data_IF_845523710885
#
_entry.id   IF_845523710885
#
_cell.length_a   1.000
_cell.length_b   1.000
_cell.length_c   1.000
_cell.angle_alpha   90.00
_cell.angle_beta   90.00
_cell.angle_gamma   90.00
#
_symmetry.space_group_name_H-M   'P 1'
#
loop_
_entity.id
_entity.type
_entity.pdbx_description
1 polymer ?
#
# COMPACT_ATOMS: atom_id res chain seq x y z
N UNK A 1 -2.09 -9.05 27.87
CA UNK A 1 -3.60 -9.35 27.43
C UNK A 1 -3.06 -8.68 25.78
N UNK A 2 -3.65 -9.49 24.78
CA UNK A 2 -3.37 -8.76 23.26
C UNK A 2 -4.42 -7.59 22.68
N UNK A 3 -3.90 -6.05 23.08
CA UNK A 3 -5.08 -5.06 22.72
C UNK A 3 -5.22 -5.09 21.82
N UNK A 4 -4.82 -5.76 20.49
CA UNK A 4 -5.95 -5.80 19.01
C UNK A 4 -6.66 -7.07 19.10
N UNK A 5 -6.85 -7.49 20.10
CA UNK A 5 -7.54 -8.33 20.14
C UNK A 5 -8.73 -8.02 20.74
N UNK A 6 -8.97 -7.40 22.21
CA UNK A 6 -9.45 -6.44 23.12
C UNK A 6 -10.18 -5.36 21.63
N UNK A 7 -9.58 -4.58 21.41
CA UNK A 7 -9.98 -3.59 20.18
C UNK A 7 -11.03 -3.92 18.92
N UNK A 8 -10.64 -5.20 18.62
CA UNK A 8 -11.75 -5.85 17.84
C UNK A 8 -12.79 -6.55 18.32
N UNK A 9 -12.78 -7.14 19.48
CA UNK A 9 -13.88 -7.66 20.42
C UNK A 9 -14.59 -6.60 20.87
N UNK A 10 -13.87 -5.26 21.09
CA UNK A 10 -15.06 -3.85 21.46
C UNK A 10 -15.64 -3.70 20.40
N UNK A 11 -14.98 -3.41 19.16
CA UNK A 11 -15.83 -3.14 18.15
C UNK A 11 -16.84 -4.50 17.57
N UNK A 12 -17.31 -5.25 18.06
CA UNK A 12 -17.64 -6.54 17.95
C UNK A 12 -19.22 -6.25 18.91
N UNK A 13 -18.71 -5.80 20.13
CA UNK A 13 -19.54 -5.80 21.37
C UNK A 13 -20.06 -4.10 21.43
N UNK A 14 -20.06 -3.35 19.87
CA UNK A 14 -20.62 -2.28 19.84
C UNK A 14 -21.95 -2.88 18.38
N UNK A 15 -22.27 -3.96 18.50
CA UNK A 15 -23.25 -4.61 18.44
C UNK A 15 -23.44 -5.03 17.13
N UNK A 16 -24.10 -4.42 15.81
CA UNK A 16 -23.92 -5.32 14.69
C UNK A 16 -23.41 -4.65 13.32
N UNK A 17 -21.89 -4.17 13.48
CA UNK A 17 -21.40 -3.57 12.62
C UNK A 17 -22.01 -1.81 11.16
N UNK A 18 -22.09 -0.99 12.13
CA UNK A 18 -22.80 0.45 11.87
C UNK A 18 -23.97 0.14 11.31
N UNK A 19 -25.07 0.46 11.81
CA UNK A 19 -26.47 0.97 11.10
C UNK A 19 -26.29 1.90 10.37
N UNK A 20 -27.14 2.32 9.35
CA UNK A 20 -27.26 3.53 9.10
C UNK A 20 -27.83 4.75 9.72
N UNK A 21 -28.32 4.39 10.78
CA UNK A 21 -28.81 5.45 11.83
C UNK A 21 -28.14 5.28 13.19
N UNK A 22 -27.16 6.67 13.06
CA UNK A 22 -26.28 6.73 14.12
C UNK A 22 -26.78 7.64 15.25
N UNK A 23 -27.12 7.38 16.75
CA UNK A 23 -27.12 8.26 17.31
C UNK A 23 -25.98 8.75 18.34
N UNK A 24 -26.48 9.72 19.12
CA UNK A 24 -25.38 10.65 20.15
C UNK A 24 -25.08 9.49 20.91
N UNK A 25 -25.52 8.61 21.86
CA UNK A 25 -25.24 7.36 22.48
C UNK A 25 -24.53 6.63 22.14
N UNK A 26 -24.53 5.89 20.93
CA UNK A 26 -23.81 5.26 19.94
C UNK A 26 -22.64 5.79 19.32
N UNK A 27 -22.81 7.10 19.03
CA UNK A 27 -21.37 7.82 18.40
C UNK A 27 -20.30 8.15 19.92
N UNK A 28 -20.60 8.61 20.97
CA UNK A 28 -20.08 8.27 22.44
C UNK A 28 -19.44 6.86 22.92
N UNK A 29 -20.16 6.00 22.44
CA UNK A 29 -19.70 4.72 23.10
C UNK A 29 -18.54 4.33 21.49
N UNK A 30 -18.81 4.66 20.63
CA UNK A 30 -17.70 4.42 19.20
C UNK A 30 -16.81 5.50 19.61
N UNK A 31 -16.52 6.64 20.27
CA UNK A 31 -15.21 7.55 20.65
C UNK A 31 -14.79 6.95 21.70
N UNK A 32 -15.50 6.21 22.83
CA UNK A 32 -14.73 5.41 23.78
C UNK A 32 -13.92 4.88 23.41
N UNK A 33 -14.71 3.44 22.48
CA UNK A 33 -13.54 2.21 21.68
C UNK A 33 -12.74 3.24 21.00
N UNK A 34 -12.79 4.48 20.38
CA UNK A 34 -11.16 4.94 19.68
C UNK A 34 -10.34 5.73 20.38
N UNK A 35 -10.76 5.51 21.25
CA UNK A 35 -9.85 6.39 22.39
C UNK A 35 -8.99 4.81 23.74
N UNK A 36 -9.87 4.22 24.06
CA UNK A 36 -9.76 3.19 25.11
C UNK A 36 -9.21 2.02 24.26
N UNK A 37 -9.39 2.21 23.26
CA UNK A 37 -9.49 0.41 22.49
C UNK A 37 -8.25 0.67 21.41
N UNK A 38 -8.68 1.45 20.49
CA UNK A 38 -7.63 1.43 18.94
C UNK A 38 -6.95 1.92 19.63
N UNK A 39 -6.63 3.28 20.31
CA UNK A 39 -4.94 3.77 20.48
C UNK A 39 -4.30 3.30 21.02
N UNK A 40 -4.86 2.56 22.14
CA UNK A 40 -3.38 1.27 22.80
C UNK A 40 -3.02 0.31 22.05
N UNK A 41 -4.02 -0.14 20.91
CA UNK A 41 -2.95 -0.78 19.90
C UNK A 41 -1.91 0.17 19.30
N UNK A 42 -2.09 1.14 18.61
CA UNK A 42 -1.22 1.96 18.32
C UNK A 42 0.05 2.38 18.43
N UNK A 43 -0.15 2.62 20.26
CA UNK A 43 1.04 3.17 21.02
C UNK A 43 1.95 2.08 20.71
N UNK A 44 1.58 0.61 20.85
CA UNK A 44 2.34 -0.52 20.50
C UNK A 44 2.96 -0.91 19.54
N UNK A 45 2.91 -0.07 18.44
CA UNK A 45 3.34 0.14 16.79
C UNK A 45 3.86 1.00 16.62
N UNK A 46 3.51 2.38 17.73
CA UNK A 46 4.26 3.67 16.61
C UNK A 46 5.87 3.62 16.94
N UNK A 47 6.41 2.76 17.32
CA UNK A 47 7.93 2.52 17.58
C UNK A 47 8.55 1.50 16.61
N UNK A 48 8.00 0.91 15.99
CA UNK A 48 8.12 -0.39 15.07
C UNK A 48 8.11 0.50 13.68
N UNK A 49 9.53 0.30 13.00
CA UNK A 49 9.83 0.61 11.65
C UNK A 49 9.21 0.49 10.76
N UNK A 50 8.62 -0.93 10.73
CA UNK A 50 7.39 -0.96 9.68
C UNK A 50 6.16 -0.74 9.48
N UNK A 51 5.74 -0.41 10.51
CA UNK A 51 4.78 0.81 11.01
C UNK A 51 4.96 1.90 10.13
N UNK A 52 5.93 2.94 11.01
CA UNK A 52 6.30 3.92 10.39
C UNK A 52 6.47 3.90 8.69
N UNK A 53 7.20 2.95 8.33
CA UNK A 53 7.65 2.93 6.68
C UNK A 53 6.51 2.95 6.13
N UNK A 54 5.24 1.91 6.69
CA UNK A 54 3.85 1.86 5.79
C UNK A 54 3.66 3.18 6.15
N UNK A 55 3.32 4.00 6.99
CA UNK A 55 2.40 5.13 7.26
C UNK A 55 3.19 6.20 6.15
N UNK A 56 4.29 6.20 6.26
CA UNK A 56 4.83 7.55 5.82
C UNK A 56 4.90 6.84 3.96
N UNK A 57 5.59 6.00 3.32
CA UNK A 57 5.39 5.51 2.06
C UNK A 57 5.20 6.34 1.30
N UNK A 58 3.66 6.87 1.35
CA UNK A 58 3.33 7.57 -0.10
C UNK A 58 4.26 9.05 -0.18
N UNK A 59 4.34 9.87 0.87
CA UNK A 59 4.97 10.86 1.05
C UNK A 59 6.34 11.10 0.72
N UNK A 60 6.54 9.81 1.60
CA UNK A 60 8.79 9.31 1.22
C UNK A 60 8.81 9.11 -0.41
N UNK A 61 7.69 8.04 -1.17
CA UNK A 61 8.11 7.13 -1.98
C UNK A 61 7.43 8.22 -3.67
N UNK A 62 6.44 9.11 -2.97
CA UNK A 62 5.52 10.13 -4.71
C UNK A 62 6.34 11.64 -4.42
N UNK A 63 6.72 12.04 -3.31
CA UNK A 63 7.10 13.42 -3.23
C UNK A 63 7.85 13.71 -4.19
N UNK A 64 7.73 15.44 -4.61
CA UNK A 64 8.48 15.56 -5.83
C UNK A 64 9.89 15.91 -5.23
N UNK A 65 10.80 15.54 -6.18
CA UNK A 65 12.39 15.54 -5.93
C UNK A 65 12.87 14.50 -5.23
N UNK A 66 12.28 13.51 -4.88
CA UNK A 66 12.80 12.09 -4.65
C UNK A 66 12.94 11.09 -5.47
N UNK A 67 14.00 10.30 -5.47
CA UNK A 67 14.91 9.35 -6.69
C UNK A 67 14.25 8.06 -6.37
N UNK A 68 13.16 8.01 -5.69
CA UNK A 68 12.54 6.45 -6.17
C UNK A 68 12.14 5.83 -7.33
N UNK A 69 12.20 4.76 -7.99
CA UNK A 69 11.38 4.26 -8.78
C UNK A 69 9.78 4.57 -8.84
N UNK A 70 8.81 4.79 -8.03
CA UNK A 70 7.76 5.28 -7.99
C UNK A 70 7.32 6.25 -8.48
N UNK A 71 8.23 7.33 -7.88
CA UNK A 71 8.49 8.83 -7.95
C UNK A 71 8.97 8.64 -9.89
N UNK A 72 9.55 8.47 -10.08
CA UNK A 72 10.05 8.56 -11.49
C UNK A 72 8.99 7.74 -12.56
N UNK A 73 7.84 6.90 -12.20
CA UNK A 73 6.54 6.40 -13.12
C UNK A 73 5.55 7.67 -12.45
N UNK A 74 4.94 8.39 -11.38
CA UNK A 74 4.74 9.86 -12.00
C UNK A 74 4.96 10.34 -12.38
N UNK A 75 6.40 10.81 -12.78
CA UNK A 75 7.11 12.03 -13.65
C UNK A 75 7.02 11.34 -14.77
N UNK A 76 6.62 10.00 -15.07
CA UNK A 76 6.62 9.16 -16.64
C UNK A 76 5.00 9.30 -17.47
N UNK A 77 4.12 9.46 -16.18
CA UNK A 77 2.50 9.48 -16.34
C UNK A 77 2.55 10.72 -16.55
N UNK A 78 2.83 12.33 -15.89
CA UNK A 78 2.73 13.50 -15.82
C UNK A 78 3.16 13.89 -17.41
N UNK A 79 4.43 13.49 -17.93
CA UNK A 79 5.08 13.71 -19.28
C UNK A 79 4.00 12.86 -20.36
N UNK A 80 3.50 11.50 -20.43
CA UNK A 80 2.78 11.55 -21.26
C UNK A 80 1.16 11.88 -21.31
N UNK A 81 1.26 12.83 -20.25
CA UNK A 81 -0.36 13.80 -20.31
C UNK A 81 -0.15 14.47 -21.01
N UNK A 82 1.31 15.42 -20.93
CA UNK A 82 1.69 16.21 -21.63
C UNK A 82 1.93 16.12 -22.98
N UNK A 83 2.85 14.68 -23.45
CA UNK A 83 2.48 14.82 -24.94
C UNK A 83 1.70 14.30 -25.74
N UNK A 84 0.63 13.55 -24.68
CA UNK A 84 -0.45 13.24 -25.23
C UNK A 84 -1.07 14.76 -25.98
N UNK A 85 -1.09 15.77 -25.07
CA UNK A 85 -1.82 17.22 -25.43
C UNK A 85 -1.08 17.52 -26.22
N UNK A 86 0.11 17.77 -26.56
CA UNK A 86 0.95 18.27 -27.58
C UNK A 86 0.55 17.80 -28.68
N UNK A 87 0.38 16.55 -28.57
CA UNK A 87 0.12 15.46 -30.05
C UNK A 87 -1.02 15.77 -30.66
N UNK A 88 -2.11 15.87 -29.48
CA UNK A 88 -3.48 16.42 -30.38
C UNK A 88 -3.54 18.20 -30.67
N UNK A 89 -2.77 18.65 -30.15
CA UNK A 89 -2.20 20.13 -30.97
C UNK A 89 -1.84 19.86 -31.89
N UNK A 90 -1.09 19.00 -32.19
CA UNK A 90 -0.02 18.75 -33.83
C UNK A 90 -0.91 18.32 -34.56
N UNK A 91 -2.07 17.92 -34.48
CA UNK A 91 -3.33 17.35 -35.51
C UNK A 91 -4.34 18.29 -35.63
N UNK A 92 -4.17 19.25 -35.03
CA UNK A 92 -4.98 20.91 -35.02
C UNK A 92 -5.28 21.03 -36.93
N UNK A 93 -4.47 20.82 -37.48
CA UNK A 93 -4.16 21.16 -39.40
C UNK A 93 -5.38 20.25 -39.57
N UNK A 94 -5.01 19.07 -39.49
CA UNK A 94 -6.06 17.86 -40.13
C UNK A 94 -7.20 17.46 -39.77
N UNK A 95 -7.90 18.09 -38.88
CA UNK A 95 -9.05 18.00 -37.78
C UNK A 95 -9.94 19.30 -39.09
N UNK A 96 -11.48 18.98 -39.46
CA UNK A 96 -12.23 19.75 -39.35
C UNK A 96 -12.70 20.81 -38.18
N UNK A 97 -11.76 21.67 -37.99
CA UNK A 97 -11.78 23.08 -36.54
C UNK A 97 -13.53 23.31 -36.57
N UNK A 98 -14.06 23.68 -37.51
CA UNK A 98 -15.63 23.88 -37.26
C UNK A 98 -16.16 22.53 -36.20
N UNK A 99 -15.94 21.70 -36.24
CA UNK A 99 -16.76 20.67 -34.98
C UNK A 99 -16.05 20.43 -33.55
N UNK A 100 -14.55 21.11 -33.32
CA UNK A 100 -14.05 21.18 -32.16
C UNK A 100 -14.77 22.63 -31.51
N UNK A 101 -15.51 22.43 -30.76
CA UNK A 101 -15.65 23.25 -29.17
C UNK A 101 -14.35 24.02 -29.07
N UNK A 102 -14.28 25.47 -28.70
CA UNK A 102 -13.10 26.24 -28.67
C UNK A 102 -12.53 25.55 -27.33
N UNK A 103 -13.49 25.48 -25.93
CA UNK A 103 -12.97 25.45 -24.69
C UNK A 103 -12.18 23.78 -24.41
N UNK A 104 -12.42 22.98 -25.47
CA UNK A 104 -11.70 21.41 -25.56
C UNK A 104 -10.30 22.11 -26.47
N UNK A 105 -9.94 23.15 -27.04
CA UNK A 105 -8.63 23.94 -27.72
C UNK A 105 -8.17 24.65 -26.36
N UNK A 106 -8.99 25.14 -25.78
CA UNK A 106 -8.41 25.98 -23.89
C UNK A 106 -7.93 24.64 -23.39
N UNK A 107 -8.57 23.95 -23.29
CA UNK A 107 -7.74 22.29 -22.21
C UNK A 107 -6.95 21.94 -22.90
N UNK A 108 -6.47 21.12 -24.45
CA UNK A 108 -5.68 20.97 -24.90
C UNK A 108 -4.44 21.61 -24.21
N UNK A 109 -3.97 23.28 -25.03
CA UNK A 109 -3.32 24.34 -24.52
C UNK A 109 -3.09 23.87 -23.04
N UNK A 110 -3.58 23.94 -22.17
CA UNK A 110 -3.40 24.21 -21.02
C UNK A 110 -2.70 22.77 -20.35
N UNK A 111 -2.86 21.87 -20.88
CA UNK A 111 -2.37 20.86 -20.34
C UNK A 111 -1.21 20.34 -21.15
N UNK A 112 -1.05 20.45 -22.19
CA UNK A 112 -0.09 20.82 -23.14
C UNK A 112 1.32 21.62 -22.63
N UNK A 113 0.88 22.76 -21.44
CA UNK A 113 1.53 24.00 -20.87
C UNK A 113 2.17 23.39 -19.48
N UNK A 114 1.36 21.79 -19.19
CA UNK A 114 1.90 21.44 -17.61
C UNK A 114 1.61 22.40 -17.27
N UNK A 115 0.15 23.29 -16.69
CA UNK A 115 -0.25 24.47 -15.96
C UNK A 115 -0.52 23.83 -14.18
N UNK A 116 0.42 22.93 -14.07
CA UNK A 116 0.19 22.40 -12.70
C UNK A 116 1.75 21.88 -11.95
N UNK A 117 1.71 22.13 -10.69
CA UNK A 117 2.73 21.88 -10.26
C UNK A 117 3.59 20.46 -9.69
N UNK A 118 2.37 19.78 -9.54
CA UNK A 118 2.77 18.04 -9.22
C UNK A 118 1.55 17.18 -9.39
N UNK A 119 1.24 16.30 -9.82
CA UNK A 119 0.03 15.42 -9.32
C UNK A 119 -0.04 14.82 -8.18
N UNK A 120 1.26 14.61 -7.44
CA UNK A 120 1.33 14.65 -5.67
C UNK A 120 1.15 15.43 -5.14
N UNK A 121 -0.17 15.34 -3.70
CA UNK A 121 0.19 17.00 -2.81
C UNK A 121 0.40 15.89 -1.57
N UNK A 122 1.62 16.14 -0.97
CA UNK A 122 1.93 16.06 0.81
C UNK A 122 0.74 15.71 1.57
N UNK A 123 0.30 17.10 1.54
CA UNK A 123 -1.12 17.33 2.50
C UNK A 123 -2.37 16.58 2.62
N UNK A 124 -2.03 15.84 0.96
CA UNK A 124 -3.25 14.72 1.04
C UNK A 124 -3.67 13.48 2.68
N UNK A 125 -2.14 13.58 3.06
CA UNK A 125 -2.14 12.88 3.59
C UNK A 125 -2.99 12.78 4.72
N UNK A 126 -2.98 13.97 5.37
CA UNK A 126 -4.48 13.76 6.17
C UNK A 126 -5.44 13.88 5.58
N UNK A 127 -6.05 14.32 4.53
CA UNK A 127 -7.17 14.48 4.12
C UNK A 127 -6.82 15.11 2.11
N UNK A 128 -7.71 14.46 1.46
CA UNK A 128 -8.04 14.65 0.04
C UNK A 128 -8.05 15.80 -0.25
N UNK A 129 -7.32 16.82 -0.66
CA UNK A 129 -7.44 18.29 -0.64
C UNK A 129 -8.13 18.77 -1.57
N UNK A 130 -8.71 17.95 -2.70
CA UNK A 130 -9.94 18.27 -3.76
C UNK A 130 -8.99 19.75 -4.35
N UNK A 131 -7.56 19.06 -4.63
CA UNK A 131 -7.08 20.60 -5.43
C UNK A 131 -6.12 19.60 -6.54
N UNK A 132 -6.07 21.05 -7.76
CA UNK A 132 -5.58 19.99 -9.00
C UNK A 132 -3.89 20.55 -9.09
N UNK A 133 -3.78 21.57 -8.20
CA UNK A 133 -2.21 21.84 -7.99
C UNK A 133 -1.75 22.88 -8.95
N UNK A 134 -2.68 23.67 -9.52
CA UNK A 134 -2.52 24.65 -10.52
C UNK A 134 -1.28 25.41 -10.07
N UNK A 135 -0.89 26.06 -11.41
CA UNK A 135 0.63 26.81 -11.22
C UNK A 135 -0.85 28.62 -10.92
N UNK A 136 -1.66 28.55 -11.66
CA UNK A 136 -2.37 29.88 -11.76
C UNK A 136 -3.71 29.28 -11.33
N UNK A 137 -4.40 30.26 -11.17
CA UNK A 137 -5.53 29.49 -10.87
C UNK A 137 -6.78 29.55 -12.44
N UNK A 138 -7.98 28.71 -12.32
CA UNK A 138 -8.44 28.40 -13.30
C UNK A 138 -9.55 27.96 -12.67
N UNK A 139 -10.64 28.65 -12.79
CA UNK A 139 -12.21 28.50 -12.07
C UNK A 139 -12.49 27.29 -12.79
N UNK A 140 -12.90 27.08 -14.04
CA UNK A 140 -13.59 26.12 -14.48
C UNK A 140 -12.75 24.64 -14.75
N UNK A 141 -11.36 24.06 -14.20
CA UNK A 141 -10.90 23.24 -14.21
C UNK A 141 -11.22 22.88 -12.20
N UNK A 142 -10.97 23.79 -11.48
CA UNK A 142 -11.17 23.76 -9.95
C UNK A 142 -12.42 23.53 -9.83
N UNK A 143 -13.73 24.13 -10.36
CA UNK A 143 -15.05 23.75 -10.00
C UNK A 143 -15.12 22.60 -10.64
N UNK A 144 -14.61 21.80 -12.20
CA UNK A 144 -15.04 20.47 -12.09
C UNK A 144 -14.52 19.23 -11.57
N UNK A 145 -13.02 19.86 -11.27
CA UNK A 145 -12.14 18.74 -10.51
C UNK A 145 -13.27 18.72 -8.78
N UNK A 146 -13.25 19.78 -7.97
CA UNK A 146 -14.38 19.77 -6.60
C UNK A 146 -15.70 18.77 -6.80
N UNK A 147 -15.72 18.33 -8.03
CA UNK A 147 -17.19 17.99 -8.50
C UNK A 147 -16.81 16.17 -8.56
N UNK A 148 -15.62 15.67 -8.22
CA UNK A 148 -14.47 14.48 -8.56
C UNK A 148 -15.21 13.93 -7.08
N UNK A 149 -15.84 12.10 -6.86
CA UNK A 149 -16.25 11.82 -5.94
C UNK A 149 -14.94 11.48 -5.60
N UNK A 150 -14.41 11.08 -4.64
CA UNK A 150 -12.98 11.22 -3.41
C UNK A 150 -13.89 10.52 -2.52
N UNK A 151 -12.68 9.19 -1.76
CA UNK A 151 -12.92 8.76 -0.45
C UNK A 151 -12.51 9.43 0.34
N UNK A 152 -14.05 9.61 1.27
CA UNK A 152 -13.17 10.67 2.55
C UNK A 152 -12.84 9.79 3.76
N UNK A 153 -13.01 8.51 3.50
CA UNK A 153 -12.49 7.37 5.01
C UNK A 153 -11.05 7.46 4.87
N UNK A 154 -10.74 7.40 6.03
CA UNK A 154 -9.48 7.29 6.21
C UNK A 154 -8.30 6.29 5.86
N UNK A 155 -6.97 6.60 5.01
CA UNK A 155 -5.90 5.94 4.63
C UNK A 155 -5.05 6.54 3.52
N UNK A 156 -4.52 5.89 2.80
CA UNK A 156 -3.30 6.07 1.46
C UNK A 156 -3.94 7.66 0.55
N UNK A 157 -4.52 8.74 1.08
CA UNK A 157 -4.73 9.69 0.77
C UNK A 157 -4.02 10.16 -0.61
N UNK A 158 -2.89 10.30 -0.61
CA UNK A 158 -1.99 10.61 -1.17
C UNK A 158 -1.60 10.15 -2.72
N UNK A 159 -1.83 8.17 -2.51
CA UNK A 159 -1.84 7.79 -4.04
C UNK A 159 -3.59 7.70 -4.19
N UNK A 160 -4.57 8.07 -3.17
CA UNK A 160 -6.00 7.88 -3.90
C UNK A 160 -6.03 9.36 -4.67
N UNK A 161 -5.71 10.42 -4.31
CA UNK A 161 -5.81 11.80 -4.56
C UNK A 161 -5.11 11.94 -6.07
N UNK A 162 -3.82 11.29 -5.83
CA UNK A 162 -2.87 11.39 -7.13
C UNK A 162 -3.76 10.95 -8.63
N UNK A 163 -4.42 9.68 -7.97
CA UNK A 163 -4.86 8.57 -9.41
C UNK A 163 -6.33 9.61 -9.65
N UNK A 164 -6.97 9.94 -8.65
CA UNK A 164 -7.98 10.93 -9.00
C UNK A 164 -7.28 12.23 -10.00
N UNK A 165 -6.30 12.66 -9.57
CA UNK A 165 -5.95 13.79 -10.77
C UNK A 165 -5.75 13.11 -12.00
N UNK A 166 -4.69 12.13 -12.01
CA UNK A 166 -4.23 11.75 -13.23
C UNK A 166 -5.32 11.37 -13.89
N UNK A 167 -6.96 10.98 -13.23
CA UNK A 167 -7.86 10.76 -14.27
C UNK A 167 -8.60 11.42 -14.59
N UNK A 168 -8.90 12.82 -13.37
CA UNK A 168 -9.14 13.98 -14.33
C UNK A 168 -8.63 14.29 -15.36
N UNK A 169 -7.21 14.66 -15.79
CA UNK A 169 -6.83 14.86 -16.59
C UNK A 169 -6.44 14.20 -18.22
N UNK A 170 -6.48 12.28 -17.76
CA UNK A 170 -6.52 11.60 -18.67
C UNK A 170 -8.06 12.01 -19.34
N UNK A 171 -9.35 11.96 -18.70
CA UNK A 171 -11.06 11.73 -19.51
C UNK A 171 -10.83 13.33 -19.83
N UNK A 172 -10.50 14.42 -19.79
CA UNK A 172 -10.46 15.24 -20.72
C UNK A 172 -9.86 15.03 -22.14
N UNK A 173 -8.63 14.72 -21.97
CA UNK A 173 -7.92 13.58 -23.73
C UNK A 173 -8.55 13.43 -24.15
N UNK A 174 -9.25 11.99 -23.60
CA UNK A 174 -9.90 10.70 -24.06
C UNK A 174 -11.11 11.30 -24.70
N UNK A 175 -11.68 12.55 -24.11
CA UNK A 175 -13.11 12.95 -24.77
C UNK A 175 -12.60 13.91 -25.91
N UNK A 176 -11.49 14.46 -25.92
CA UNK A 176 -11.02 15.20 -27.11
C UNK A 176 -10.59 14.54 -28.41
N UNK A 177 -10.21 13.09 -28.06
CA UNK A 177 -9.41 12.09 -29.08
C UNK A 177 -10.39 11.54 -29.52
N UNK A 178 -11.56 11.12 -28.33
CA UNK A 178 -12.78 10.45 -29.61
C UNK A 178 -13.40 11.82 -30.45
N UNK A 179 -13.46 13.04 -30.17
CA UNK A 179 -14.02 13.76 -31.52
C UNK A 179 -13.07 14.31 -32.48
N UNK A 180 -11.67 13.62 -32.32
CA UNK A 180 -10.67 13.93 -33.54
C UNK A 180 -10.80 12.70 -34.48
N UNK A 181 -10.87 11.82 -33.32
CA UNK A 181 -10.88 10.05 -34.50
C UNK A 181 -12.35 10.24 -35.45
N UNK A 182 -13.37 10.99 -34.99
CA UNK A 182 -14.40 10.84 -35.48
C UNK A 182 -14.50 12.39 -36.90
N UNK A 183 -13.49 13.13 -36.83
CA UNK A 183 -13.60 13.92 -37.90
C UNK A 183 -12.02 14.29 -38.30
N UNK A 184 -11.32 13.56 -38.30
CA UNK A 184 -9.70 13.65 -38.94
C UNK A 184 -10.12 13.03 -40.28
N UNK A 185 -9.27 14.36 -41.35
CA UNK A 185 -9.05 13.78 -42.61
C UNK A 185 -7.63 13.25 -42.86
N UNK A 186 -7.34 12.26 -43.21
CA UNK A 186 -6.07 11.43 -43.53
C UNK A 186 -5.91 11.88 -45.53
N UNK A 187 -5.08 12.71 -45.65
CA UNK A 187 -5.18 12.76 -46.74
C UNK A 187 -3.71 12.98 -47.73
N UNK A 188 -2.64 12.98 -46.28
CA UNK A 188 -1.19 12.69 -47.01
C UNK A 188 -0.07 12.07 -45.90
N UNK A 189 0.93 12.03 -45.92
CA UNK A 189 1.61 11.34 -45.71
C UNK A 189 2.08 12.02 -43.75
N UNK A 190 2.02 12.84 -44.13
CA UNK A 190 2.34 14.15 -42.55
C UNK A 190 0.89 13.36 -41.85
N UNK A 191 -0.63 13.58 -42.56
CA UNK A 191 -1.11 13.39 -41.69
C UNK A 191 -1.40 11.96 -41.03
N UNK A 192 -0.87 11.16 -41.46
CA UNK A 192 -0.82 9.75 -41.30
C UNK A 192 0.08 9.46 -39.99
N UNK A 193 1.09 10.27 -39.99
CA UNK A 193 2.18 10.59 -39.26
C UNK A 193 1.90 10.72 -38.49
N UNK A 194 1.34 12.13 -38.14
CA UNK A 194 0.76 12.70 -36.57
C UNK A 194 -0.47 11.36 -36.50
N UNK A 195 -1.27 11.52 -36.90
CA UNK A 195 -1.88 9.96 -36.36
C UNK A 195 -1.89 8.95 -35.71
N UNK A 196 -0.84 8.19 -35.96
CA UNK A 196 0.24 7.19 -35.87
C UNK A 196 0.85 7.79 -34.27
N UNK A 197 1.08 8.61 -34.18
CA UNK A 197 2.12 9.04 -33.22
C UNK A 197 0.71 9.67 -32.05
N UNK A 198 -0.39 9.92 -32.30
CA UNK A 198 -1.37 10.13 -31.28
C UNK A 198 -1.70 8.93 -31.15
N UNK A 199 -1.99 7.96 -31.95
CA UNK A 199 -2.38 6.56 -31.14
C UNK A 199 -1.15 6.14 -29.98
N UNK A 200 0.06 5.86 -30.64
CA UNK A 200 1.23 5.90 -29.56
C UNK A 200 0.92 6.62 -28.47
N UNK A 201 0.85 7.81 -28.52
CA UNK A 201 0.65 8.72 -27.26
C UNK A 201 -0.38 8.06 -26.01
N UNK A 202 -1.86 7.87 -26.75
CA UNK A 202 -2.80 7.58 -26.35
C UNK A 202 -2.19 6.01 -25.09
N UNK A 203 -1.79 4.77 -26.18
CA UNK A 203 -1.32 3.64 -25.56
C UNK A 203 -0.12 3.78 -24.70
N UNK A 204 0.66 4.79 -24.88
CA UNK A 204 2.21 4.96 -23.43
C UNK A 204 1.12 5.88 -22.03
N UNK A 205 0.26 6.35 -22.68
CA UNK A 205 -0.41 7.14 -21.04
C UNK A 205 -1.25 5.76 -20.52
N UNK A 206 -1.87 4.94 -21.16
CA UNK A 206 -2.93 3.61 -20.74
C UNK A 206 -1.72 2.53 -19.95
N UNK A 207 -0.61 2.65 -20.45
CA UNK A 207 0.19 1.46 -20.17
C UNK A 207 0.96 2.31 -18.80
N UNK A 208 1.66 3.31 -18.90
CA UNK A 208 2.00 4.20 -17.66
C UNK A 208 1.55 4.32 -16.52
N UNK A 209 -0.01 4.22 -16.98
CA UNK A 209 -0.73 4.80 -15.56
C UNK A 209 -1.18 2.75 -14.91
N UNK A 210 -1.23 2.27 -16.25
CA UNK A 210 -1.61 0.37 -15.13
C UNK A 210 0.19 0.32 -14.85
N UNK A 211 0.96 0.35 -15.14
CA UNK A 211 2.40 0.25 -14.33
C UNK A 211 2.55 0.79 -12.73
N UNK A 212 1.97 2.13 -12.98
CA UNK A 212 1.75 3.13 -11.59
C UNK A 212 0.95 2.45 -10.72
N UNK A 213 -0.35 2.15 -11.43
CA UNK A 213 -1.56 1.41 -10.89
C UNK A 213 -0.52 -0.46 -10.04
N UNK A 214 0.03 -0.95 -10.62
CA UNK A 214 0.93 -1.61 -10.28
C UNK A 214 1.59 -2.18 -9.05
N UNK A 215 2.27 -0.54 -8.88
CA UNK A 215 3.07 -0.68 -8.19
C UNK A 215 2.58 0.49 -6.66
N UNK A 216 1.61 1.21 -6.77
CA UNK A 216 1.02 1.70 -5.97
C UNK A 216 -0.36 0.96 -5.53
N UNK A 217 -1.20 0.35 -6.34
CA UNK A 217 -2.46 -0.06 -6.07
C UNK A 217 -2.30 -1.56 -5.59
N UNK A 218 -1.88 -2.12 -6.41
CA UNK A 218 -1.94 -3.73 -6.57
C UNK A 218 -1.07 -4.68 -5.68
N UNK A 219 -0.71 -4.74 -4.50
CA UNK A 219 0.20 -5.76 -3.24
C UNK A 219 -1.08 -5.54 -1.57
N UNK A 220 -0.80 -6.43 -1.68
CA UNK A 220 -0.79 -6.36 0.40
C UNK A 220 -0.20 -5.48 1.32
N UNK A 221 1.13 -4.94 0.10
CA UNK A 221 1.64 -3.66 0.78
C UNK A 221 0.54 -2.31 1.09
N UNK A 222 -0.18 -2.18 -0.15
CA UNK A 222 -1.74 -1.05 -0.46
C UNK A 222 -1.97 -0.83 0.70
N UNK A 223 -2.85 -2.24 1.40
CA UNK A 223 -3.71 -3.12 2.23
C UNK A 223 -3.11 -2.57 3.86
N UNK A 224 -1.64 -2.57 3.41
CA UNK A 224 -1.06 -2.53 5.32
C UNK A 224 -1.06 -0.82 5.24
N UNK A 225 -0.74 -0.40 4.16
CA UNK A 225 -0.22 0.82 4.02
C UNK A 225 -1.36 1.75 4.57
N UNK A 226 -2.70 1.07 3.82
CA UNK A 226 -3.92 1.77 4.23
C UNK A 226 -4.65 2.14 5.79
N UNK A 227 -4.21 0.95 6.15
CA UNK A 227 -3.77 0.52 7.74
C UNK A 227 -3.54 1.50 8.64
N UNK A 228 -2.02 1.15 8.38
CA UNK A 228 -0.87 2.09 9.41
C UNK A 228 -1.32 3.51 8.88
N UNK A 229 -1.45 3.75 7.67
CA UNK A 229 -2.28 5.40 7.77
C UNK A 229 -3.44 5.91 8.76
N UNK A 230 -4.95 4.76 8.04
CA UNK A 230 -5.70 4.85 9.02
C UNK A 230 -5.56 5.01 10.45
N UNK A 231 -4.95 4.34 10.97
CA UNK A 231 -4.57 3.95 12.51
C UNK A 231 -3.85 5.10 12.88
N UNK A 232 -2.83 5.29 12.23
CA UNK A 232 -2.15 6.58 12.34
C UNK A 232 -2.74 7.90 12.74
N UNK A 233 -3.59 8.32 12.00
CA UNK A 233 -4.62 9.24 11.78
C UNK A 233 -5.63 9.44 13.26
N UNK A 234 -6.18 8.11 13.11
CA UNK A 234 -7.28 7.88 14.28
C UNK A 234 -5.96 8.34 15.87
N UNK A 235 -4.91 7.55 16.10
CA UNK A 235 -4.32 7.99 17.25
C UNK A 235 -4.01 9.35 17.11
N UNK A 236 -3.47 10.08 16.35
CA UNK A 236 -3.05 11.41 16.43
C UNK A 236 -4.16 12.12 16.69
N UNK A 237 -5.59 11.90 16.51
CA UNK A 237 -6.77 12.59 16.76
C UNK A 237 -7.46 11.95 18.05
N UNK A 238 -7.06 10.90 18.77
CA UNK A 238 -7.88 10.66 19.93
C UNK A 238 -7.00 9.85 21.19
N UNK A 239 -5.46 9.96 20.87
CA UNK A 239 -4.21 9.66 21.92
C UNK A 239 -4.86 11.13 22.91
N UNK A 240 -4.28 11.18 24.16
CA UNK A 240 -4.08 12.12 24.82
C UNK A 240 -2.45 12.89 25.08
N UNK A 241 -1.90 11.96 24.30
CA UNK A 241 -0.39 12.44 23.62
C UNK A 241 -0.16 11.64 22.75
N UNK A 242 -0.31 12.01 21.73
CA UNK A 242 0.17 10.86 20.51
C UNK A 242 1.91 11.29 20.61
N UNK A 243 2.41 9.82 20.47
CA UNK A 243 4.03 10.26 20.50
C UNK A 243 4.32 9.91 18.40
N UNK A 244 3.93 10.85 18.04
CA UNK A 244 4.12 10.61 16.25
C UNK A 244 4.96 11.54 15.59
N UNK A 245 6.21 11.97 16.82
CA UNK A 245 7.32 12.77 16.19
C UNK A 245 8.22 12.75 14.89
N UNK A 246 7.65 11.12 14.53
CA UNK A 246 8.22 10.68 12.88
C UNK A 246 7.56 10.76 11.72
N UNK A 247 6.13 11.98 12.35
CA UNK A 247 5.35 11.92 11.57
C UNK A 247 4.87 13.49 11.33
N UNK A 248 5.18 13.92 12.69
CA UNK A 248 4.64 15.65 12.85
C UNK A 248 5.34 16.05 13.94
N UNK A 249 6.88 16.93 13.19
CA UNK A 249 7.29 17.44 14.31
C UNK A 249 7.16 18.63 15.60
N UNK A 250 5.88 19.62 14.60
CA UNK A 250 5.52 20.69 15.56
C UNK A 250 3.83 20.56 15.92
N UNK A 251 3.96 20.54 17.52
CA UNK A 251 3.07 20.07 18.20
C UNK A 251 1.99 20.97 17.80
N UNK A 252 2.26 22.11 17.31
CA UNK A 252 1.04 23.25 17.45
C UNK A 252 0.22 22.76 15.85
N UNK A 253 0.99 22.22 14.92
CA UNK A 253 0.53 21.84 13.97
C UNK A 253 -0.43 20.34 14.00
N UNK A 254 0.03 19.63 14.98
CA UNK A 254 -0.41 18.40 15.45
C UNK A 254 -2.11 18.47 15.95
N UNK A 255 -1.86 19.28 16.52
CA UNK A 255 -3.06 20.20 17.46
C UNK A 255 -4.42 20.40 16.46
N UNK A 256 -3.74 21.71 15.43
CA UNK A 256 -4.38 21.86 14.48
C UNK A 256 -5.22 20.57 13.14
N UNK A 257 -3.86 19.86 13.11
CA UNK A 257 -4.37 18.78 12.29
C UNK A 257 -5.64 17.82 12.61
N UNK A 258 -4.83 17.26 13.82
CA UNK A 258 -6.15 16.19 14.84
C UNK A 258 -7.34 16.67 14.69
N UNK A 259 -7.72 17.91 15.29
CA UNK A 259 -9.08 18.35 15.04
C UNK A 259 -9.51 18.49 14.15
N UNK A 260 -8.81 19.31 12.89
CA UNK A 260 -9.70 19.11 12.00
C UNK A 260 -9.61 18.12 10.99
N UNK A 261 -9.12 16.64 11.22
CA UNK A 261 -9.21 15.46 10.51
C UNK A 261 -10.58 14.92 11.65
N UNK A 262 -10.97 14.81 13.15
CA UNK A 262 -11.61 14.54 14.44
C UNK A 262 -13.17 15.16 13.69
N UNK A 263 -13.02 16.94 13.15
CA UNK A 263 -14.32 17.35 12.60
C UNK A 263 -14.55 16.88 11.66
N UNK A 264 -13.64 17.03 10.12
CA UNK A 264 -14.27 16.54 8.85
C UNK A 264 -14.33 15.03 8.60
N UNK A 265 -13.68 14.31 8.68
CA UNK A 265 -13.64 12.82 8.45
C UNK A 265 -14.25 11.82 9.79
N UNK A 266 -13.97 12.28 10.93
CA UNK A 266 -14.26 11.12 11.74
C UNK A 266 -15.96 11.57 12.37
N UNK A 267 -16.37 12.51 12.77
CA UNK A 267 -17.01 13.55 13.58
C UNK A 267 -18.17 14.89 12.49
N UNK A 268 -17.90 14.18 10.85
CA UNK A 268 -18.75 15.11 10.23
C UNK A 268 -19.57 15.85 10.44
N UNK A 269 -20.19 17.42 10.13
CA UNK A 269 -20.95 17.89 10.43
C UNK A 269 -22.05 17.19 9.08
N UNK A 270 -23.18 17.16 10.35
CA UNK A 270 -24.52 16.69 9.63
C UNK A 270 -25.81 16.99 10.71
N UNK A 271 -27.20 16.74 10.69
CA UNK A 271 -28.53 16.73 11.32
C UNK A 271 -28.84 15.46 11.61
N UNK A 272 -29.31 15.67 13.21
CA UNK A 272 -30.27 14.49 13.58
C UNK A 272 -31.51 14.69 13.01
N UNK A 273 -32.34 13.82 12.44
CA UNK A 273 -33.67 14.25 12.14
C UNK A 273 -34.39 13.59 13.04
N UNK A 274 -35.14 14.42 14.01
CA UNK A 274 -36.23 13.84 14.59
C UNK A 274 -37.34 13.33 13.97
N UNK A 275 -38.63 12.20 13.94
CA UNK A 275 -39.24 12.09 13.52
C UNK A 275 -40.57 10.83 14.79
N UNK A 276 -41.82 10.96 14.27
CA UNK A 276 -42.76 10.84 14.99
C UNK A 276 -43.39 9.76 14.31
N UNK A 277 -43.49 8.27 14.49
CA UNK A 277 -43.95 7.68 14.01
C UNK A 277 -45.58 7.74 14.10
N UNK A 278 -46.34 8.03 12.69
CA UNK A 278 -47.68 7.92 12.65
C UNK A 278 -48.43 6.85 12.68
N UNK A 279 -50.22 6.74 13.17
CA UNK A 279 -50.86 5.35 13.32
C UNK A 279 -50.88 4.95 12.19
N UNK A 280 -50.26 5.37 10.55
CA UNK A 280 -50.37 4.88 9.28
C UNK A 280 -49.16 3.94 9.27
N UNK A 281 -48.21 3.90 10.35
CA UNK A 281 -47.00 3.47 10.17
C UNK A 281 -46.22 4.56 9.65
N UNK A 282 -46.26 5.79 8.54
CA UNK A 282 -45.62 6.22 8.23
C UNK A 282 -44.26 7.07 8.86
N UNK A 283 -43.35 8.11 8.98
CA UNK A 283 -42.39 8.93 9.81
C UNK A 283 -42.70 10.34 9.17
N UNK A 284 -43.01 11.40 10.44
CA UNK A 284 -43.45 12.82 10.00
C UNK A 284 -42.04 13.11 10.81
N UNK A 285 -41.49 14.22 9.90
CA UNK A 285 -40.43 14.93 11.09
C UNK A 285 -40.75 15.85 11.68
N UNK A 286 -40.47 16.15 12.64
CA UNK A 286 -40.60 16.94 13.87
C UNK A 286 -40.08 18.04 13.81
N UNK A 287 -38.50 17.78 13.41
CA UNK A 287 -37.44 18.72 14.01
C UNK A 287 -36.13 18.24 12.92
N UNK A 288 -35.02 19.00 13.08
CA UNK A 288 -34.15 18.96 12.44
C UNK A 288 -32.81 19.64 13.65
N UNK A 289 -31.54 19.34 14.07
CA UNK A 289 -30.85 19.41 15.07
C UNK A 289 -29.42 19.50 13.74
N UNK A 290 -28.64 20.20 14.12
CA UNK A 290 -27.38 20.35 13.59
C UNK A 290 -26.69 19.30 14.79
N UNK A 291 -25.83 18.15 14.29
CA UNK A 291 -25.49 17.35 15.18
C UNK A 291 -24.12 16.71 14.87
N UNK A 292 -22.83 16.14 14.77
CA UNK A 292 -21.45 15.68 14.91
C UNK A 292 -21.20 14.18 15.10
N UNK A 293 -22.14 13.45 14.70
CA UNK A 293 -21.99 11.85 14.98
C UNK A 293 -21.17 11.42 14.46
N UNK A 294 -19.95 10.10 14.62
CA UNK A 294 -19.43 9.62 14.18
C UNK A 294 -19.59 8.92 12.81
N UNK A 295 -18.92 8.97 11.96
CA UNK A 295 -19.24 8.15 10.20
C UNK A 295 -19.19 6.57 10.25
N UNK A 296 -20.16 6.12 10.17
CA UNK A 296 -20.02 4.87 9.86
C UNK A 296 -19.38 4.70 9.30
N UNK A 297 -18.89 4.61 7.97
CA UNK A 297 -18.14 4.09 7.06
C UNK A 297 -16.59 4.40 7.59
N UNK A 298 -16.33 5.40 8.81
CA UNK A 298 -15.17 5.50 8.86
C UNK A 298 -14.61 4.50 10.14
N UNK A 299 -15.50 4.13 10.74
CA UNK A 299 -15.49 2.95 11.99
C UNK A 299 -15.03 2.01 11.35
N UNK A 300 -15.68 1.91 10.23
CA UNK A 300 -15.73 0.18 9.54
C UNK A 300 -14.41 0.39 9.22
N UNK A 301 -13.72 0.89 8.38
CA UNK A 301 -12.75 1.24 7.68
C UNK A 301 -11.30 1.25 8.95
N UNK A 302 -11.60 2.10 9.77
CA UNK A 302 -10.79 1.54 11.33
C UNK A 302 -10.74 -0.15 11.70
N UNK A 303 -12.22 -0.36 11.59
CA UNK A 303 -12.09 -1.91 12.25
C UNK A 303 -11.06 -2.99 11.29
N UNK A 304 -11.75 -2.82 10.01
CA UNK A 304 -10.84 -3.52 8.66
C UNK A 304 -8.94 -3.14 9.06
N UNK A 305 -8.78 -2.05 9.16
CA UNK A 305 -7.34 -1.45 9.28
C UNK A 305 -6.85 -2.19 10.70
N UNK A 306 -7.53 -2.56 12.28
CA UNK A 306 -7.07 -3.43 13.34
C UNK A 306 -7.16 -4.67 12.19
N UNK A 307 -7.56 -5.19 11.72
CA UNK A 307 -7.91 -6.83 10.77
C UNK A 307 -6.50 -6.60 9.98
N UNK A 308 -6.24 -5.90 9.16
CA UNK A 308 -5.30 -5.81 8.76
C UNK A 308 -3.94 -5.53 8.81
N UNK A 309 -3.67 -5.01 9.94
CA UNK A 309 -2.40 -4.60 11.08
C UNK A 309 -1.83 -5.97 11.02
N UNK A 310 -2.63 -6.92 11.65
CA UNK A 310 -2.46 -8.06 12.27
C UNK A 310 -1.04 -8.90 11.90
N UNK A 311 -0.52 -8.53 10.38
CA UNK A 311 0.72 -9.63 10.05
C UNK A 311 2.33 -8.35 10.77
N UNK A 312 1.71 -7.42 11.07
CA UNK A 312 3.25 -6.49 11.96
C UNK A 312 2.98 -6.32 13.21
N UNK A 313 1.86 -6.64 13.99
CA UNK A 313 1.26 -6.42 15.00
C UNK A 313 1.54 -7.93 16.15
N UNK A 314 1.58 -9.20 15.29
CA UNK A 314 2.08 -10.24 15.77
C UNK A 314 3.25 -10.44 15.66
N UNK A 315 4.32 -9.97 14.63
CA UNK A 315 5.58 -10.21 14.37
C UNK A 315 6.75 -8.59 15.15
N UNK A 316 7.60 -9.45 15.92
CA UNK A 316 8.62 -8.26 16.12
C UNK A 316 9.27 -7.85 14.90
N UNK A 317 9.48 -6.81 15.28
CA UNK A 317 10.43 -5.68 14.28
C UNK A 317 11.78 -5.77 14.43
N UNK A 318 12.27 -5.78 15.75
CA UNK A 318 13.95 -5.99 15.94
C UNK A 318 14.69 -7.44 15.33
N UNK A 319 15.74 -7.77 14.95
CA UNK A 319 15.92 -8.86 14.79
C UNK A 319 16.51 -9.53 15.45
N UNK A 320 16.61 -9.23 16.81
CA UNK A 320 16.71 -10.47 17.89
C UNK A 320 15.49 -11.12 17.88
N UNK A 321 14.34 -9.91 18.57
CA UNK A 321 12.80 -10.35 18.80
C UNK A 321 12.29 -11.43 17.59
N UNK A 322 12.57 -10.96 16.55
CA UNK A 322 12.24 -11.78 15.49
C UNK A 322 12.83 -13.02 14.97
N UNK A 323 14.18 -13.22 15.28
CA UNK A 323 14.76 -14.13 15.38
C UNK A 323 14.12 -15.31 16.96
N UNK A 324 13.98 -14.66 17.61
CA UNK A 324 13.40 -15.57 19.28
C UNK A 324 11.94 -16.02 18.73
N UNK A 325 11.36 -15.16 18.01
CA UNK A 325 9.77 -15.23 18.13
C UNK A 325 9.68 -16.49 16.70
N UNK A 326 10.60 -16.91 15.94
CA UNK A 326 10.98 -17.07 14.85
C UNK A 326 10.97 -18.82 15.16
N UNK A 327 11.65 -19.04 16.57
CA UNK A 327 12.39 -19.85 17.00
C UNK A 327 11.31 -20.53 18.22
N UNK A 328 10.37 -19.41 18.21
CA UNK A 328 9.39 -20.33 18.68
C UNK A 328 7.70 -20.71 17.64
N UNK A 329 8.12 -19.98 16.82
CA UNK A 329 6.87 -20.60 15.94
C UNK A 329 7.05 -21.71 15.11
N UNK A 330 8.68 -22.09 14.78
CA UNK A 330 8.91 -23.21 13.81
C UNK A 330 9.78 -23.65 14.31
N UNK A 331 10.16 -24.83 13.54
CA UNK A 331 11.23 -26.22 14.58
C UNK A 331 12.55 -25.55 13.53
N UNK A 332 12.56 -25.19 12.24
CA UNK A 332 13.38 -24.83 11.65
C UNK A 332 13.48 -23.36 11.23
N UNK A 333 14.43 -22.66 11.36
CA UNK A 333 15.00 -20.97 11.43
C UNK A 333 16.14 -21.00 10.41
N UNK A 334 15.92 -20.35 9.46
CA UNK A 334 17.73 -19.82 8.87
C UNK A 334 17.61 -18.19 9.00
N UNK A 335 18.48 -17.69 9.28
CA UNK A 335 18.87 -16.03 9.05
C UNK A 335 20.26 -15.99 8.17
N UNK A 336 19.86 -15.28 7.09
CA UNK A 336 20.79 -15.07 5.98
C UNK A 336 20.89 -13.80 6.27
N UNK A 337 21.83 -13.28 7.37
CA UNK A 337 22.52 -12.02 7.74
C UNK A 337 23.97 -12.59 8.07
N UNK A 338 24.80 -11.62 7.99
CA UNK A 338 26.00 -11.90 8.36
C UNK A 338 26.61 -11.45 10.23
N UNK A 339 27.11 -12.55 11.29
CA UNK A 339 27.06 -13.81 10.47
C UNK A 339 25.79 -14.90 10.49
N UNK A 340 25.39 -15.70 9.34
CA UNK A 340 24.55 -16.63 9.01
C UNK A 340 24.40 -17.29 10.73
N UNK A 341 22.91 -17.58 10.78
CA UNK A 341 22.46 -18.61 11.53
C UNK A 341 21.64 -19.43 11.52
N UNK A 342 21.64 -20.67 11.92
CA UNK A 342 20.30 -21.54 12.18
C UNK A 342 20.19 -22.03 13.63
N UNK A 343 18.85 -21.89 13.71
CA UNK A 343 17.93 -22.87 14.81
C UNK A 343 17.06 -23.70 14.37
N UNK A 344 17.26 -24.87 15.16
CA UNK A 344 16.45 -26.10 15.39
C UNK A 344 15.67 -26.75 16.39
N UNK A 345 14.57 -26.60 16.72
CA UNK A 345 13.78 -26.81 17.85
C UNK A 345 13.73 -25.91 19.15
N UNK A 346 14.43 -24.52 18.28
CA UNK A 346 14.20 -23.23 19.43
C UNK A 346 15.96 -22.92 19.17
N UNK A 347 17.04 -23.74 19.37
CA UNK A 347 18.34 -23.99 19.74
C UNK A 347 19.13 -23.90 18.62
N UNK A 348 19.94 -23.29 18.81
CA UNK A 348 21.25 -22.62 17.91
C UNK A 348 21.87 -24.11 17.29
N UNK A 349 22.14 -24.24 16.14
CA UNK A 349 22.96 -25.36 15.12
C UNK A 349 24.73 -24.51 15.16
N UNK A 350 25.06 -24.94 16.29
CA UNK A 350 26.51 -24.18 16.77
C UNK A 350 27.92 -25.06 15.60
N UNK A 351 27.95 -23.79 14.27
CA UNK A 351 28.38 -24.14 13.07
C UNK A 351 28.92 -22.97 12.14
N UNK A 352 30.07 -22.57 11.96
CA UNK A 352 30.68 -21.71 10.94
C UNK A 352 29.73 -21.83 9.73
N UNK A 353 28.84 -20.94 9.54
CA UNK A 353 28.05 -20.93 8.01
C UNK A 353 28.13 -20.50 6.78
N UNK A 354 29.23 -19.25 7.28
CA UNK A 354 29.93 -18.97 6.35
C UNK A 354 30.94 -18.92 5.94
N UNK A 355 31.68 -19.86 6.38
CA UNK A 355 33.14 -20.43 5.52
C UNK A 355 32.81 -21.22 3.89
N UNK A 356 31.73 -21.76 3.84
CA UNK A 356 31.22 -22.79 2.36
C UNK A 356 30.34 -22.02 2.25
N UNK A 357 30.12 -21.13 1.24
CA UNK A 357 28.45 -20.50 0.53
C UNK A 357 27.81 -21.27 -0.20
N UNK A 358 28.55 -22.20 -0.89
CA UNK A 358 27.62 -23.38 -1.58
C UNK A 358 26.92 -24.04 -0.50
N UNK A 359 26.92 -24.65 0.78
CA UNK A 359 26.66 -25.14 1.48
C UNK A 359 25.27 -24.64 2.00
N UNK A 360 25.32 -23.54 2.58
CA UNK A 360 23.78 -22.77 2.48
C UNK A 360 23.60 -22.36 1.48
N UNK A 361 24.03 -21.82 0.29
CA UNK A 361 23.10 -22.22 -0.91
C UNK A 361 22.41 -23.30 -1.14
N UNK A 362 22.82 -24.88 -0.80
CA UNK A 362 22.48 -25.80 -1.09
C UNK A 362 21.32 -25.99 0.02
N UNK A 363 21.24 -25.11 1.56
CA UNK A 363 20.69 -25.92 2.84
C UNK A 363 19.35 -24.68 2.90
N UNK A 364 19.46 -23.44 2.50
CA UNK A 364 18.33 -22.36 2.02
C UNK A 364 17.43 -22.87 0.78
N UNK A 365 18.29 -23.58 -0.29
CA UNK A 365 17.44 -23.92 -1.30
C UNK A 365 16.13 -24.85 -1.01
N UNK A 366 17.24 -26.11 -0.21
CA UNK A 366 16.15 -27.04 0.57
C UNK A 366 14.67 -26.69 1.51
N UNK A 367 15.25 -25.75 2.06
CA UNK A 367 14.62 -25.57 3.15
C UNK A 367 13.12 -23.75 1.84
N UNK A 368 13.81 -23.25 1.89
CA UNK A 368 12.68 -22.77 0.87
C UNK A 368 11.76 -23.11 0.06
N UNK A 369 12.41 -24.49 -0.81
CA UNK A 369 10.88 -25.35 -1.22
C UNK A 369 10.88 -27.21 -0.78
N UNK A 370 10.18 -26.94 0.63
CA UNK A 370 10.36 -28.55 1.68
C UNK A 370 9.49 -28.97 0.68
N UNK A 371 9.88 -30.48 0.69
CA UNK A 371 9.23 -31.48 -0.07
C UNK A 371 9.75 -31.39 -1.79
N UNK A 372 10.56 -30.41 -2.20
CA UNK A 372 10.62 -30.16 -3.85
C UNK A 372 12.72 -30.65 -3.82
N UNK A 373 12.74 -31.16 -5.09
CA UNK A 373 13.67 -31.73 -5.26
C UNK A 373 14.64 -30.64 -5.84
N UNK A 374 15.83 -30.32 -5.22
CA UNK A 374 16.61 -28.92 -5.56
C UNK A 374 17.71 -29.74 -6.28
N UNK A 375 18.16 -29.68 -7.51
CA UNK A 375 19.61 -30.12 -8.39
C UNK A 375 20.18 -29.07 -8.17
N UNK A 376 21.38 -29.40 -8.87
CA UNK A 376 23.08 -28.85 -8.94
C UNK A 376 22.46 -27.37 -9.95
N UNK A 377 21.73 -27.49 -10.64
CA UNK A 377 21.19 -26.34 -11.70
C UNK A 377 19.95 -25.24 -10.74
N UNK A 378 19.73 -25.46 -9.39
CA UNK A 378 18.74 -24.81 -8.91
C UNK A 378 19.98 -23.45 -7.95
N UNK A 379 21.45 -23.60 -7.88
CA UNK A 379 21.52 -23.17 -6.62
C UNK A 379 22.60 -22.06 -7.43
N UNK A 380 23.09 -21.39 -6.59
CA UNK A 380 23.41 -19.88 -6.96
C UNK A 380 24.76 -20.11 -8.11
N UNK A 381 25.40 -21.15 -7.43
CA UNK A 381 26.89 -21.02 -8.56
C UNK A 381 26.40 -22.77 -8.87
N UNK A 382 26.36 -23.08 -9.96
CA UNK A 382 26.05 -25.05 -10.04
C UNK A 382 27.34 -25.58 -10.77
N UNK A 383 28.64 -24.66 -10.99
CA UNK A 383 29.89 -25.14 -11.87
C UNK A 383 31.03 -25.27 -10.58
N UNK A 384 30.67 -24.70 -9.47
CA UNK A 384 32.27 -24.69 -8.60
C UNK A 384 32.05 -25.98 -7.60
N UNK A 385 31.29 -26.59 -7.10
CA UNK A 385 31.15 -27.79 -6.36
C UNK A 385 30.61 -28.99 -6.79
N UNK A 386 30.47 -30.32 -6.79
CA UNK A 386 29.37 -31.23 -7.14
C UNK A 386 28.35 -31.34 -5.99
N UNK A 387 26.81 -31.25 -5.78
CA UNK A 387 26.16 -31.31 -5.22
C UNK A 387 26.39 -32.40 -4.07
N UNK A 388 26.76 -33.99 -3.91
CA UNK A 388 27.18 -34.96 -3.27
C UNK A 388 28.38 -34.34 -2.67
N UNK A 389 29.24 -33.34 -2.63
CA UNK A 389 30.41 -33.12 -1.77
C UNK A 389 29.78 -31.78 -1.10
N UNK A 390 28.92 -30.82 -1.78
CA UNK A 390 28.18 -29.80 -1.22
C UNK A 390 27.32 -30.66 0.05
N UNK A 391 26.57 -31.22 0.15
CA UNK A 391 25.90 -32.12 0.66
C UNK A 391 26.46 -33.07 1.93
N UNK A 392 27.33 -33.28 1.33
CA UNK A 392 28.13 -34.10 3.10
C UNK A 392 29.04 -32.56 3.84
N UNK A 393 29.12 -31.90 3.23
CA UNK A 393 29.61 -30.22 4.01
C UNK A 393 29.03 -29.95 4.88
N UNK A 394 27.80 -29.83 4.38
CA UNK A 394 26.21 -29.71 4.85
C UNK A 394 25.86 -30.75 5.73
N UNK A 395 26.25 -31.89 5.78
CA UNK A 395 26.22 -32.73 6.58
C UNK A 395 26.95 -32.84 7.90
N UNK A 396 28.23 -32.71 7.84
CA UNK A 396 29.37 -32.29 8.65
C UNK A 396 29.10 -31.05 10.11
N UNK A 397 28.32 -29.84 9.22
CA UNK A 397 27.58 -28.95 9.76
C UNK A 397 26.71 -29.25 10.76
N UNK A 398 25.76 -30.02 10.11
CA UNK A 398 24.31 -30.84 11.06
C UNK A 398 24.94 -31.93 11.77
N UNK A 399 26.28 -32.01 12.05
CA UNK A 399 26.55 -33.30 13.02
C UNK A 399 25.73 -33.34 14.60
N UNK A 400 25.60 -32.20 15.15
CA UNK A 400 24.96 -31.55 16.20
C UNK A 400 23.40 -31.84 16.25
N UNK A 401 23.08 -31.47 14.75
CA UNK A 401 21.44 -31.96 14.62
C UNK A 401 21.18 -33.13 14.02
N UNK A 402 21.24 -34.49 14.35
CA UNK A 402 21.29 -35.83 13.57
C UNK A 402 19.56 -35.81 12.94
N UNK A 403 18.30 -35.48 14.01
CA UNK A 403 17.02 -35.23 13.31
C UNK A 403 17.21 -34.45 12.17
N UNK A 404 17.15 -33.06 12.22
CA UNK A 404 17.12 -32.33 10.87
C UNK A 404 18.14 -33.24 9.77
N UNK A 405 19.41 -33.52 9.95
CA UNK A 405 19.97 -34.00 9.05
C UNK A 405 19.23 -35.53 8.11
N UNK A 406 18.70 -36.12 9.16
CA UNK A 406 17.74 -37.12 8.77
C UNK A 406 16.88 -36.83 7.50
N UNK A 407 16.35 -35.92 7.76
CA UNK A 407 15.31 -34.98 6.70
C UNK A 407 15.27 -34.75 5.61
N UNK A 408 16.92 -34.63 5.73
CA UNK A 408 17.09 -34.25 4.12
C UNK A 408 17.50 -35.32 3.12
N UNK A 409 16.45 -36.04 2.52
CA UNK A 409 16.95 -37.40 1.86
C UNK A 409 17.42 -36.94 0.30
N UNK A 410 17.98 -38.05 -0.10
CA UNK A 410 18.51 -37.99 -1.24
C UNK A 410 17.00 -38.59 -2.70
N UNK A 411 17.40 -38.53 -3.49
CA UNK A 411 16.52 -38.27 -4.44
C UNK A 411 17.71 -38.99 -5.64
N UNK A 412 17.15 -40.47 -5.81
CA UNK A 412 18.48 -40.77 -6.64
C UNK A 412 18.39 -40.17 -8.26
N UNK A 413 19.46 -40.19 -8.74
CA UNK A 413 19.61 -39.37 -9.88
C UNK A 413 18.75 -37.99 -10.49
N UNK A 414 18.69 -37.36 -8.61
CA UNK A 414 18.00 -36.16 -9.08
C UNK A 414 18.26 -35.08 -8.32
N UNK A 415 18.13 -35.32 -7.00
CA UNK A 415 19.21 -34.39 -5.98
C UNK A 415 18.82 -34.72 -4.79
N UNK A 416 18.71 -33.63 -3.38
CA UNK A 416 18.35 -33.82 -2.48
C UNK A 416 16.92 -33.35 -2.05
N UNK A 417 16.23 -33.51 -1.19
CA UNK A 417 14.76 -33.10 -0.87
C UNK A 417 14.87 -32.85 0.60
N UNK A 418 14.21 -31.77 1.41
CA UNK A 418 14.04 -31.57 2.76
C UNK A 418 12.39 -32.53 3.13
N UNK A 419 12.31 -33.29 3.67
CA UNK A 419 11.07 -33.50 4.22
C UNK A 419 10.80 -33.03 5.47
N UNK A 420 10.05 -31.92 5.53
CA UNK A 420 9.57 -31.06 6.60
C UNK A 420 8.37 -30.10 6.13
N UNK A 421 7.75 -29.96 7.05
CA UNK A 421 6.31 -29.33 6.86
C UNK A 421 6.51 -27.54 6.48
N UNK A 422 6.40 -27.19 5.17
CA UNK A 422 6.40 -25.57 4.91
C UNK A 422 5.78 -24.84 6.07
N UNK A 423 5.31 -25.07 7.00
CA UNK A 423 4.69 -24.56 8.37
C UNK A 423 5.73 -24.40 9.56
N UNK A 424 6.65 -25.35 9.12
CA UNK A 424 7.59 -25.75 9.92
C UNK A 424 9.35 -25.22 10.36
N UNK A 425 8.70 -24.25 9.09
CA UNK A 425 10.26 -23.52 8.45
C UNK A 425 10.02 -21.78 8.29
N UNK A 426 10.81 -21.11 9.00
CA UNK A 426 11.07 -19.73 9.02
C UNK A 426 12.25 -19.42 8.04
N UNK A 427 12.15 -18.50 7.22
CA UNK A 427 13.49 -17.82 6.46
C UNK A 427 13.44 -16.98 6.93
N UNK A 428 14.63 -16.01 7.53
CA UNK A 428 14.80 -14.98 7.78
C UNK A 428 15.95 -14.36 6.63
N UNK A 429 15.76 -12.99 5.89
CA UNK A 429 16.76 -12.53 5.21
C UNK A 429 16.82 -11.39 5.18
N UNK A 430 18.39 -10.91 5.63
CA UNK A 430 19.25 -9.48 5.85
C UNK A 430 17.97 -8.68 4.59
N UNK A 431 17.72 -7.22 5.05
CA UNK A 431 16.99 -6.20 4.51
C UNK A 431 18.35 -5.17 3.74
N UNK A 432 19.51 -5.69 4.10
CA UNK A 432 21.00 -4.87 3.70
C UNK A 432 20.62 -3.19 4.77
N UNK A 433 19.76 -2.83 5.36
CA UNK A 433 19.94 -1.81 6.27
C UNK A 433 19.63 -2.20 8.31
N UNK A 434 20.53 -3.35 8.00
CA UNK A 434 20.16 -3.97 9.75
C UNK A 434 18.70 -4.40 10.13
N UNK A 435 18.13 -4.75 9.37
CA UNK A 435 16.97 -5.65 9.67
C UNK A 435 16.43 -6.60 9.07
N UNK A 436 15.53 -8.02 9.38
CA UNK A 436 14.99 -9.13 8.83
C UNK A 436 13.85 -9.02 8.32
N UNK A 437 13.61 -9.60 7.01
CA UNK A 437 12.56 -9.96 6.47
C UNK A 437 11.92 -11.51 6.25
N UNK A 438 10.58 -11.69 7.33
CA UNK A 438 10.41 -13.27 6.38
C UNK A 438 10.50 -13.51 4.86
N UNK A 439 11.45 -14.50 4.69
CA UNK A 439 11.07 -15.06 3.33
C UNK A 439 9.64 -16.09 3.06
N UNK A 440 9.34 -15.47 2.23
CA UNK A 440 7.52 -16.50 1.91
C UNK A 440 8.63 -18.30 1.26
N UNK A 441 7.98 -19.50 2.25
CA UNK A 441 7.99 -20.84 1.98
C UNK A 441 7.43 -21.10 0.28
N UNK A 442 8.49 -21.42 -0.78
CA UNK A 442 7.45 -22.24 -1.70
C UNK A 442 7.10 -23.75 -1.52
N UNK A 443 5.38 -23.14 -1.32
CA UNK A 443 4.41 -24.90 -0.64
C UNK A 443 4.51 -25.56 -2.02
N UNK A 444 4.89 -27.17 -1.82
CA UNK A 444 5.03 -27.71 -3.02
C UNK A 444 3.75 -27.70 -3.60
N UNK A 445 3.63 -28.09 -5.37
CA UNK A 445 2.83 -28.14 -5.67
C UNK A 445 2.22 -29.55 -5.80
N UNK A 446 1.43 -30.12 -5.11
CA UNK A 446 0.81 -31.16 -4.64
C UNK A 446 -0.02 -31.49 -6.22
#
# INVERSE_FOLDING_TARGET
>A
MNKLLLALQGFEDLGPLQEINMTEEKSDRVEAWLKESVCPVVEELVDLTTFQSNTLWSASHLSKGTETRERKLVEYVDDCLVKFAVQLEACFPYVYQARIPIHHINDIRFIAQRRWFDLVHAEDFYQPTQQLLLEESNNQHINNFRNYKQNRTPGDHVCDSMFVRIKYWKEILEKIYKLFFATIRINDEQSRKEFSSLIDCVTQLDSSVKELQKVCLKSKQKTLRDACTTLSLIYLSYADRPELNWLEEDSNNVEVKSQFFRRTVVRPPGEIQHVEKQLDGTFKLIKKEPASLCDPAVIRKVAQALMDIKPIYEVPDSPEALIDWACSQARLVLVDHSPREVFWDGEPVDSDWDTHPAKWDLFWALANGPGSVVDQGMLSNPHSQSLRSTRNRLKVSLNGCEALNQLIKTVRGQGYCLELDSNDIILLESDGLGGLNIVPTRKSRS
#
